data_IF_261811666331
#
_entry.id   IF_261811666331
#
_cell.length_a   1.000
_cell.length_b   1.000
_cell.length_c   1.000
_cell.angle_alpha   90.00
_cell.angle_beta   90.00
_cell.angle_gamma   90.00
#
_symmetry.space_group_name_H-M   'P 1'
#
loop_
_entity.id
_entity.type
_entity.pdbx_description
1 polymer ?
#
# COMPACT_ATOMS: atom_id res chain seq x y z
N UNK A 1 -2.08 -10.45 -15.32
CA UNK A 1 -0.69 -9.30 -14.27
C UNK A 1 -2.06 -8.63 -13.35
N UNK A 2 -2.25 -8.91 -12.11
CA UNK A 2 -2.61 -7.31 -11.54
C UNK A 2 -2.07 -5.90 -12.19
N UNK A 3 -2.38 -4.80 -12.12
CA UNK A 3 -1.50 -3.88 -12.90
C UNK A 3 -1.17 -3.29 -11.46
N UNK A 4 -2.00 -3.00 -10.52
CA UNK A 4 -1.54 -2.35 -9.50
C UNK A 4 -1.11 -3.63 -8.49
N UNK A 5 -0.16 -3.19 -7.38
CA UNK A 5 0.55 -3.61 -6.11
C UNK A 5 0.50 -2.91 -5.00
N UNK A 6 -0.28 -3.49 -3.85
CA UNK A 6 -0.04 -2.36 -2.96
C UNK A 6 0.37 -3.22 -1.74
N UNK A 7 1.81 -2.54 -1.14
CA UNK A 7 2.46 -3.39 -0.08
C UNK A 7 2.79 -2.76 1.32
N UNK A 8 2.45 -3.11 2.22
CA UNK A 8 2.15 -2.76 3.58
C UNK A 8 3.61 -3.14 4.20
N UNK A 9 3.73 -1.74 4.71
CA UNK A 9 5.36 -1.83 5.05
C UNK A 9 5.50 -1.18 7.17
N UNK A 10 5.90 -2.02 7.66
CA UNK A 10 5.73 -1.36 9.04
C UNK A 10 7.41 -0.62 9.88
N UNK A 11 7.17 -0.39 10.53
CA UNK A 11 8.37 0.52 10.90
C UNK A 11 9.54 -0.14 11.38
N UNK A 12 10.89 -0.20 10.96
CA UNK A 12 11.78 -1.05 11.26
C UNK A 12 11.52 -2.22 10.49
N UNK A 13 10.72 -2.54 9.66
CA UNK A 13 10.72 -4.34 8.77
C UNK A 13 11.00 -3.34 7.99
N UNK A 14 12.37 -4.07 7.30
CA UNK A 14 13.02 -4.04 5.89
C UNK A 14 11.90 -4.65 4.88
N UNK A 15 11.06 -5.69 5.04
CA UNK A 15 10.13 -6.47 4.20
C UNK A 15 8.85 -5.81 4.69
N UNK A 16 8.19 -6.33 3.48
CA UNK A 16 6.58 -5.81 3.23
C UNK A 16 5.88 -7.36 4.27
N UNK A 17 5.18 -7.15 5.24
CA UNK A 17 4.37 -7.81 6.27
C UNK A 17 3.14 -8.29 5.09
N UNK A 18 2.25 -7.26 4.03
CA UNK A 18 1.79 -8.15 2.97
C UNK A 18 1.53 -7.14 1.87
N UNK A 19 1.50 -7.94 0.76
CA UNK A 19 1.59 -7.48 -0.63
C UNK A 19 -0.15 -8.08 -1.32
N UNK A 20 -0.79 -7.02 -1.52
CA UNK A 20 -2.36 -7.21 -2.45
C UNK A 20 -1.97 -6.91 -4.14
N UNK A 21 -2.02 -7.42 -4.64
CA UNK A 21 -2.08 -7.17 -6.21
C UNK A 21 -3.68 -7.30 -6.70
N UNK A 22 -3.58 -5.96 -7.50
CA UNK A 22 -5.39 -5.57 -7.76
C UNK A 22 -4.97 -5.40 -9.42
N UNK A 23 -6.24 -5.86 -10.15
CA UNK A 23 -6.25 -5.52 -11.42
C UNK A 23 -6.92 -4.47 -11.79
N UNK A 24 -7.87 -3.94 -10.84
CA UNK A 24 -8.69 -2.59 -11.41
C UNK A 24 -8.38 -1.54 -9.92
N UNK A 25 -7.89 -0.02 -10.95
CA UNK A 25 -7.87 0.97 -10.32
C UNK A 25 -8.57 1.07 -9.23
N UNK A 26 -9.86 1.01 -9.57
CA UNK A 26 -10.90 1.51 -8.76
C UNK A 26 -11.09 1.05 -7.26
N UNK A 27 -10.10 -0.15 -7.47
CA UNK A 27 -10.37 -1.36 -5.87
C UNK A 27 -9.06 -0.29 -5.11
N UNK A 28 -8.11 0.11 -5.66
CA UNK A 28 -6.90 0.48 -4.92
C UNK A 28 -7.27 1.23 -3.49
N UNK A 29 -8.42 2.09 -4.07
CA UNK A 29 -8.31 3.51 -2.26
C UNK A 29 -9.02 2.51 -1.32
N UNK A 30 -10.30 1.48 -1.91
CA UNK A 30 -10.76 0.82 -1.11
C UNK A 30 -9.80 -0.34 -0.36
N UNK A 31 -9.10 -1.07 -1.13
CA UNK A 31 -8.13 -2.09 -0.61
C UNK A 31 -7.02 -1.19 0.39
N UNK A 32 -6.59 0.26 0.24
CA UNK A 32 -5.79 0.81 1.40
C UNK A 32 -6.65 1.15 2.26
N UNK A 33 -7.68 1.24 2.12
CA UNK A 33 -8.72 1.66 3.74
C UNK A 33 -8.47 0.66 4.17
N UNK A 34 -8.96 -0.95 3.78
CA UNK A 34 -9.13 -1.71 4.43
C UNK A 34 -7.82 -2.34 4.96
N UNK A 35 -6.21 -1.99 4.51
CA UNK A 35 -4.86 -2.23 5.12
C UNK A 35 -4.53 -1.76 5.96
N UNK A 36 -5.52 -0.45 6.25
CA UNK A 36 -5.09 0.72 7.29
C UNK A 36 -5.66 0.17 7.81
N UNK A 37 -7.34 -0.04 8.20
CA UNK A 37 -7.81 -0.97 9.54
C UNK A 37 -7.45 -2.22 9.52
N UNK A 38 -6.73 -2.81 8.60
CA UNK A 38 -6.32 -4.33 8.82
C UNK A 38 -5.02 -4.20 10.24
N UNK A 39 -4.01 -3.08 9.29
CA UNK A 39 -3.26 -2.94 10.24
C UNK A 39 -2.75 -1.44 11.14
N UNK A 40 -3.02 -1.52 11.88
CA UNK A 40 -3.04 -0.17 12.78
C UNK A 40 -1.66 0.49 13.32
N UNK A 41 -1.03 -0.64 12.86
CA UNK A 41 0.52 0.31 13.45
C UNK A 41 1.35 -0.27 12.07
N UNK A 42 1.21 0.01 10.48
CA UNK A 42 1.41 0.27 9.61
C UNK A 42 2.11 1.44 10.01
N UNK A 43 3.22 1.25 8.74
CA UNK A 43 4.43 2.82 8.86
C UNK A 43 3.55 3.05 7.06
N UNK A 44 3.74 2.47 6.34
CA UNK A 44 3.71 2.67 4.96
C UNK A 44 2.93 1.60 4.15
N UNK A 45 1.90 2.01 3.10
CA UNK A 45 1.80 1.51 2.02
C UNK A 45 1.96 2.15 0.67
N UNK A 46 3.24 1.36 -0.06
CA UNK A 46 3.36 1.66 -0.95
C UNK A 46 2.38 1.14 -2.49
N UNK A 47 1.95 2.12 -3.04
CA UNK A 47 1.28 1.48 -4.40
C UNK A 47 2.07 1.69 -5.41
N UNK A 48 1.90 0.74 -6.48
CA UNK A 48 2.76 0.54 -7.21
C UNK A 48 1.92 0.41 -8.76
N UNK A 49 1.74 0.69 -9.94
CA UNK A 49 1.78 0.26 -11.14
C UNK A 49 2.86 -0.59 -11.82
N UNK A 50 2.44 -1.78 -12.38
CA UNK A 50 3.63 -2.66 -12.92
C UNK A 50 5.03 -3.01 -11.96
N UNK A 51 5.86 -1.95 -12.21
CA UNK A 51 7.47 -1.23 -11.97
C UNK A 51 7.59 -0.52 -11.48
N UNK A 52 6.32 0.73 -11.65
CA UNK A 52 6.82 2.18 -11.13
C UNK A 52 5.83 2.64 -9.42
N UNK A 53 6.25 3.20 -8.65
CA UNK A 53 5.86 3.00 -7.65
C UNK A 53 4.63 4.40 -8.02
N UNK A 54 3.70 4.78 -7.47
CA UNK A 54 2.85 5.57 -8.10
C UNK A 54 2.82 6.55 -7.01
N UNK A 55 2.32 6.06 -5.49
CA UNK A 55 2.68 6.83 -4.27
C UNK A 55 2.77 6.06 -3.13
N UNK A 56 2.93 6.78 -2.29
CA UNK A 56 2.97 5.58 -0.92
C UNK A 56 1.86 6.85 0.45
N UNK A 57 1.31 6.12 1.23
CA UNK A 57 0.03 6.18 2.32
C UNK A 57 0.86 6.17 3.36
N UNK A 58 0.78 6.46 4.48
CA UNK A 58 1.19 6.95 6.03
C UNK A 58 -0.20 5.99 6.62
N UNK A 59 -0.11 5.26 7.84
CA UNK A 59 -0.57 5.28 9.34
C UNK A 59 -2.16 5.77 9.09
N UNK A 60 -1.89 7.53 8.68
CA UNK A 60 -2.88 7.95 8.84
C UNK A 60 -3.64 8.32 7.65
N UNK A 61 -3.37 7.40 6.37
CA UNK A 61 -4.07 7.45 5.13
C UNK A 61 -3.70 9.24 4.29
N UNK A 62 -2.77 9.69 4.81
CA UNK A 62 -1.62 10.70 3.89
C UNK A 62 -0.81 9.90 3.12
N UNK A 63 -0.94 11.42 1.96
CA UNK A 63 0.05 10.62 1.25
C UNK A 63 1.48 11.68 1.46
N UNK A 64 2.95 10.40 1.21
CA UNK A 64 4.00 10.44 2.20
C UNK A 64 4.65 10.66 0.88
N UNK A 65 5.57 11.57 0.18
CA UNK A 65 6.69 11.52 -0.28
C UNK A 65 7.49 11.02 0.20
N UNK A 66 8.41 9.69 -0.42
CA UNK A 66 9.68 8.77 0.25
C UNK A 66 10.59 9.42 1.07
#
# INVERSE_FOLDING_TARGET
MGDYTLTVCNEGESLPIETVRLTESVKVLDTITALLEKHPGCHRIHVNAGNARLFSVDCAGNNVAD
#
